data_IF_032950383945
#
_entry.id   IF_032950383945
#
_cell.length_a   1.000
_cell.length_b   1.000
_cell.length_c   1.000
_cell.angle_alpha   90.00
_cell.angle_beta   90.00
_cell.angle_gamma   90.00
#
_symmetry.space_group_name_H-M   'P 1'
#
loop_
_entity.id
_entity.type
_entity.pdbx_description
1 polymer ?
#
# COMPACT_ATOMS: atom_id res chain seq x y z
N UNK A 1 -17.22 6.35 -25.12
CA UNK A 1 -16.91 6.45 -23.38
C UNK A 1 -15.70 6.53 -22.73
N UNK A 2 -16.02 7.75 -21.85
CA UNK A 2 -15.08 8.70 -20.92
C UNK A 2 -14.66 7.43 -19.86
N UNK A 3 -13.75 6.43 -19.99
CA UNK A 3 -13.52 6.01 -18.36
C UNK A 3 -13.43 7.41 -17.56
N UNK A 4 -13.68 7.12 -16.82
CA UNK A 4 -13.64 8.03 -15.83
C UNK A 4 -12.13 7.29 -14.83
N UNK A 5 -10.93 7.64 -15.40
CA UNK A 5 -10.01 7.45 -14.62
C UNK A 5 -10.14 7.54 -12.75
N UNK A 6 -11.12 6.37 -12.15
CA UNK A 6 -10.89 6.76 -10.95
C UNK A 6 -9.10 7.24 -10.21
N UNK A 7 -9.22 8.27 -9.64
CA UNK A 7 -8.30 8.62 -9.07
C UNK A 7 -7.72 7.86 -8.39
N UNK A 8 -5.68 7.21 -8.81
CA UNK A 8 -5.14 6.71 -8.05
C UNK A 8 -4.81 7.30 -6.79
N UNK A 9 -5.48 7.22 -5.58
CA UNK A 9 -5.29 8.43 -4.64
C UNK A 9 -3.41 8.04 -4.49
N UNK A 10 -3.16 9.95 -3.91
CA UNK A 10 -1.73 9.77 -3.77
C UNK A 10 -0.47 8.39 -2.90
N UNK A 11 -1.31 7.63 -1.85
CA UNK A 11 -0.64 6.93 -0.97
C UNK A 11 -0.73 5.48 -1.80
N UNK A 12 -1.84 5.37 -2.86
CA UNK A 12 -1.07 3.84 -3.76
C UNK A 12 -0.39 3.90 -4.53
N UNK A 13 -0.30 5.62 -5.35
CA UNK A 13 0.39 5.53 -6.39
C UNK A 13 1.72 5.49 -5.64
N UNK A 14 2.03 5.97 -4.17
CA UNK A 14 3.38 6.13 -3.52
C UNK A 14 3.85 5.26 -2.88
N UNK A 15 3.07 3.89 -2.85
CA UNK A 15 3.23 2.70 -1.93
C UNK A 15 4.92 1.89 -2.02
N UNK A 16 5.43 2.13 -2.74
CA UNK A 16 6.95 1.66 -3.20
C UNK A 16 7.48 2.64 -1.37
N UNK A 17 7.20 3.42 -1.40
CA UNK A 17 7.67 4.81 -0.18
C UNK A 17 7.47 3.62 1.46
N UNK A 18 6.41 2.77 1.26
CA UNK A 18 6.38 2.15 2.49
C UNK A 18 7.62 1.32 2.81
N UNK A 19 8.19 0.57 1.91
CA UNK A 19 9.17 -0.49 2.59
C UNK A 19 10.17 0.65 1.96
N UNK A 20 10.35 1.11 1.37
CA UNK A 20 11.60 2.86 1.38
C UNK A 20 11.97 3.22 2.68
N UNK A 21 11.28 3.55 3.29
CA UNK A 21 11.15 4.90 4.40
C UNK A 21 12.22 3.43 5.38
N UNK A 22 11.84 2.36 6.24
CA UNK A 22 12.80 1.59 6.81
C UNK A 22 13.77 1.28 6.31
N UNK A 23 13.93 0.94 4.75
CA UNK A 23 15.15 0.99 4.28
C UNK A 23 16.16 2.36 4.26
N UNK A 24 15.90 3.51 4.30
CA UNK A 24 16.71 4.15 4.34
C UNK A 24 16.86 4.30 5.60
N UNK A 25 16.00 4.28 7.33
CA UNK A 25 16.25 4.34 8.49
C UNK A 25 17.59 3.40 8.71
N UNK A 26 17.83 2.41 8.25
CA UNK A 26 18.36 1.05 8.21
C UNK A 26 20.12 1.76 7.84
N UNK A 27 19.76 2.35 7.11
CA UNK A 27 21.65 2.72 6.15
C UNK A 27 21.49 3.90 7.35
N UNK A 28 20.69 4.81 7.82
CA UNK A 28 21.22 5.63 9.02
C UNK A 28 21.60 5.24 9.95
N UNK A 29 20.69 4.43 10.33
CA UNK A 29 21.65 3.55 11.78
C UNK A 29 22.64 2.56 11.32
N UNK A 30 23.25 2.44 10.78
CA UNK A 30 24.19 1.40 10.04
C UNK A 30 25.19 2.80 10.18
N UNK A 31 24.91 3.74 9.72
CA UNK A 31 26.01 5.05 9.43
C UNK A 31 26.32 5.86 10.70
N UNK A 32 25.44 6.12 11.64
CA UNK A 32 25.24 7.08 12.42
C UNK A 32 24.59 6.25 13.78
N UNK A 33 24.07 5.18 14.01
CA UNK A 33 23.71 4.81 15.13
C UNK A 33 24.52 4.12 16.70
N UNK A 34 26.03 4.54 16.06
CA UNK A 34 27.19 4.40 16.90
C UNK A 34 27.26 5.93 17.26
N UNK A 35 26.27 6.99 17.11
CA UNK A 35 27.24 8.45 17.70
C UNK A 35 25.56 8.44 18.61
N UNK A 36 24.55 8.03 18.51
CA UNK A 36 23.00 8.48 18.95
C UNK A 36 23.14 7.74 20.77
N UNK A 37 22.64 8.26 21.58
CA UNK A 37 21.94 7.58 22.66
C UNK A 37 21.69 6.63 22.80
N UNK A 38 20.63 6.19 21.92
CA UNK A 38 19.62 4.69 22.09
C UNK A 38 20.34 3.80 20.62
N UNK A 39 21.79 3.77 20.26
CA UNK A 39 22.50 3.16 19.13
C UNK A 39 21.32 2.95 18.09
N UNK A 40 20.87 4.17 17.95
CA UNK A 40 19.65 4.13 16.78
C UNK A 40 18.36 3.17 16.41
N UNK A 41 17.68 2.92 17.72
CA UNK A 41 16.32 2.13 17.68
C UNK A 41 15.49 2.96 17.79
N UNK A 42 15.70 4.57 18.11
CA UNK A 42 14.65 5.66 17.95
C UNK A 42 14.46 5.41 16.32
N UNK A 43 15.33 6.13 15.46
CA UNK A 43 14.82 5.97 14.10
C UNK A 43 14.45 4.50 13.02
N UNK A 44 14.67 3.42 13.73
CA UNK A 44 13.95 1.96 13.40
C UNK A 44 12.43 2.05 13.96
N UNK A 45 12.08 2.37 14.91
CA UNK A 45 10.83 2.76 15.65
C UNK A 45 10.18 3.82 14.89
N UNK A 46 10.69 4.74 14.74
CA UNK A 46 10.32 6.04 13.78
C UNK A 46 9.87 5.88 12.42
N UNK A 47 10.76 5.26 11.60
CA UNK A 47 10.56 4.47 10.72
C UNK A 47 9.38 3.72 10.02
N UNK A 48 9.31 2.84 10.90
CA UNK A 48 8.00 1.86 11.05
C UNK A 48 6.86 2.52 11.48
N UNK A 49 6.96 3.36 12.14
CA UNK A 49 5.71 4.07 12.81
C UNK A 49 5.32 4.84 11.08
N UNK A 50 6.30 5.59 11.08
CA UNK A 50 5.68 6.15 9.45
C UNK A 50 4.99 5.21 8.40
N UNK A 51 5.86 4.14 7.91
CA UNK A 51 5.12 3.36 7.05
C UNK A 51 3.84 2.71 7.18
N UNK A 52 3.47 2.53 8.41
CA UNK A 52 2.63 2.61 9.27
C UNK A 52 1.37 3.02 8.99
N UNK A 53 1.37 4.51 9.19
CA UNK A 53 0.39 5.47 9.06
C UNK A 53 0.47 5.84 7.65
N UNK A 54 1.40 5.52 6.24
CA UNK A 54 1.44 4.89 4.49
C UNK A 54 0.73 4.06 5.12
N UNK A 55 0.59 3.05 5.16
CA UNK A 55 0.21 1.79 4.90
C UNK A 55 -1.66 2.22 5.60
N UNK A 56 -1.74 2.78 6.18
CA UNK A 56 -2.89 2.83 6.94
C UNK A 56 -4.00 3.78 5.79
N UNK A 57 -3.01 4.71 5.34
CA UNK A 57 -3.96 5.66 4.21
C UNK A 57 -4.06 5.23 3.11
N UNK A 58 -2.89 4.11 2.46
CA UNK A 58 -3.35 3.52 1.11
C UNK A 58 -4.76 2.61 1.33
N UNK A 59 -4.81 1.74 2.81
CA UNK A 59 -5.81 1.33 2.94
C UNK A 59 -7.15 1.56 3.02
N UNK A 60 -7.13 2.94 3.19
CA UNK A 60 -8.78 3.78 3.42
C UNK A 60 -8.52 4.20 1.78
N UNK A 61 -7.48 4.42 0.97
CA UNK A 61 -7.89 5.01 -0.49
C UNK A 61 -8.18 3.86 -1.29
N UNK A 62 -7.75 2.92 -0.87
CA UNK A 62 -8.38 1.17 -1.65
C UNK A 62 -9.56 0.98 -1.33
N UNK A 63 -10.27 1.39 0.36
CA UNK A 63 -12.02 0.95 0.29
C UNK A 63 -12.51 2.19 -0.26
N UNK A 64 -11.97 3.28 -0.22
CA UNK A 64 -12.97 4.21 -1.24
C UNK A 64 -13.25 4.27 -2.65
N UNK A 65 -11.96 3.71 -3.50
CA UNK A 65 -11.84 3.07 -4.64
C UNK A 65 -12.63 1.67 -4.61
N UNK A 66 -12.66 0.76 -3.53
CA UNK A 66 -13.75 -0.46 -3.70
C UNK A 66 -15.02 0.00 -3.96
N UNK A 67 -15.68 1.00 -2.26
CA UNK A 67 -16.97 1.87 -2.81
C UNK A 67 -17.46 2.33 -3.61
N UNK A 68 -16.33 2.81 -4.78
CA UNK A 68 -16.71 3.74 -6.14
C UNK A 68 -17.36 2.72 -6.90
N UNK A 69 -16.68 1.45 -6.95
CA UNK A 69 -17.08 0.84 -7.61
C UNK A 69 -18.23 -0.22 -7.72
N UNK A 70 -18.42 -0.76 -6.40
CA UNK A 70 -19.25 -1.29 -5.94
C UNK A 70 -20.54 -0.53 -5.88
N UNK A 71 -20.55 0.62 -6.24
CA UNK A 71 -22.55 1.16 -6.10
C UNK A 71 -22.59 1.31 -4.94
N UNK A 72 -21.74 1.68 -3.83
CA UNK A 72 -22.10 2.06 -2.83
C UNK A 72 -22.88 1.26 -1.85
N UNK A 73 -22.44 -0.07 -1.34
CA UNK A 73 -21.70 -1.13 -0.37
C UNK A 73 -21.14 -0.50 0.49
N UNK A 74 -21.73 -0.23 2.01
CA UNK A 74 -20.85 0.47 2.87
C UNK A 74 -20.43 -0.14 3.49
N UNK A 75 -19.30 -0.93 2.61
CA UNK A 75 -17.83 -1.62 3.21
C UNK A 75 -17.38 -0.68 4.38
N UNK A 76 -17.62 0.38 4.61
CA UNK A 76 -16.67 1.18 5.81
C UNK A 76 -17.13 1.11 7.08
N UNK A 77 -18.55 1.09 6.72
CA UNK A 77 -19.40 1.22 8.54
C UNK A 77 -19.23 0.01 9.05
N UNK A 78 -18.05 -1.16 8.85
CA UNK A 78 -17.78 -2.24 9.68
C UNK A 78 -16.49 -2.04 10.46
N UNK A 79 -15.47 -0.43 10.48
CA UNK A 79 -14.43 -0.12 11.16
C UNK A 79 -13.57 -1.64 10.35
N UNK A 80 -13.16 -1.76 11.06
CA UNK A 80 -11.50 -2.15 10.73
C UNK A 80 -11.74 -4.03 10.15
N UNK A 81 -12.96 -4.11 10.76
CA UNK A 81 -13.72 -6.04 9.74
C UNK A 81 -14.28 -5.36 8.48
N UNK A 82 -14.99 -4.34 8.59
CA UNK A 82 -15.24 -3.33 7.15
C UNK A 82 -14.40 -3.65 6.41
N UNK A 83 -13.47 -3.05 6.79
CA UNK A 83 -12.07 -2.56 5.96
C UNK A 83 -11.65 -4.32 5.25
N UNK A 84 -11.71 -4.92 5.87
CA UNK A 84 -11.19 -6.39 6.14
C UNK A 84 -11.72 -7.31 4.76
N UNK A 85 -13.17 -6.91 4.98
CA UNK A 85 -14.55 -7.67 4.18
C UNK A 85 -14.30 -6.96 2.47
N UNK A 86 -13.78 -5.78 2.99
CA UNK A 86 -13.62 -4.62 1.23
C UNK A 86 -12.60 -5.19 0.58
N UNK A 87 -11.09 -6.01 1.00
CA UNK A 87 -10.06 -6.17 0.88
C UNK A 87 -10.61 -7.54 -0.01
N UNK A 88 -11.13 -8.67 1.08
CA UNK A 88 -11.53 -9.59 0.57
C UNK A 88 -13.52 -10.15 -0.26
N UNK A 89 -13.33 -9.78 -0.92
CA UNK A 89 -14.78 -9.78 -0.90
C UNK A 89 -15.23 -11.41 -1.24
N UNK A 90 -15.61 -12.10 -0.04
CA UNK A 90 -15.77 -13.35 0.57
C UNK A 90 -16.90 -13.65 -0.63
N UNK A 91 -16.66 -15.31 -1.77
CA UNK A 91 -17.94 -15.51 -2.56
C UNK A 91 -19.06 -16.12 -1.52
N UNK A 92 -19.23 -15.52 -0.10
CA UNK A 92 -20.05 -15.35 0.56
C UNK A 92 -21.85 -14.81 0.25
N UNK A 93 -21.00 -13.60 -0.28
CA UNK A 93 -22.14 -12.71 -0.52
C UNK A 93 -22.77 -12.94 -2.55
N UNK A 94 -22.89 -14.60 -2.27
CA UNK A 94 -23.47 -14.92 -3.07
C UNK A 94 -24.10 -14.49 -5.05
N UNK A 95 -23.52 -13.47 -5.24
CA UNK A 95 -23.68 -12.82 -6.67
C UNK A 95 -22.42 -12.65 -7.51
N UNK A 96 -22.18 -13.50 -8.34
CA UNK A 96 -21.46 -13.05 -9.69
C UNK A 96 -21.53 -11.88 -9.82
N UNK A 97 -20.97 -10.68 -9.19
CA UNK A 97 -21.06 -9.43 -9.79
C UNK A 97 -19.64 -8.71 -8.41
N UNK A 98 -18.77 -9.75 -8.55
CA UNK A 98 -17.73 -9.19 -7.79
C UNK A 98 -17.11 -7.66 -8.36
N UNK A 99 -17.59 -6.42 -8.67
CA UNK A 99 -17.23 -5.17 -9.38
C UNK A 99 -15.43 -5.42 -8.95
N UNK A 100 -15.05 -5.99 -10.62
CA UNK A 100 -13.40 -6.34 -10.55
C UNK A 100 -12.69 -4.62 -9.88
N UNK A 101 -12.38 -4.45 -9.25
CA UNK A 101 -11.41 -3.40 -9.26
C UNK A 101 -9.81 -3.47 -9.75
N UNK A 102 -9.70 -2.23 -10.71
CA UNK A 102 -8.50 -2.45 -11.25
C UNK A 102 -7.75 -1.92 -10.41
N UNK A 103 -6.49 -3.08 -10.30
CA UNK A 103 -5.21 -2.83 -10.11
C UNK A 103 -4.67 -0.99 -10.03
N UNK A 104 -3.62 -0.69 -9.62
CA UNK A 104 -3.25 0.46 -9.41
C UNK A 104 -1.90 0.18 -10.10
N UNK A 105 -1.48 -0.13 -11.60
CA UNK A 105 -0.15 -0.37 -12.12
C UNK A 105 0.85 0.82 -12.26
N UNK A 106 1.84 1.00 -11.77
CA UNK A 106 2.82 2.06 -12.19
C UNK A 106 4.38 1.14 -12.78
N UNK A 107 4.28 1.80 -13.67
CA UNK A 107 5.92 1.28 -13.96
C UNK A 107 7.12 2.10 -14.30
N UNK A 108 8.22 2.37 -14.34
CA UNK A 108 9.39 2.91 -14.45
C UNK A 108 10.68 2.36 -15.14
N UNK A 109 11.52 2.62 -16.14
CA UNK A 109 12.41 2.16 -16.41
C UNK A 109 13.58 2.56 -15.96
N UNK A 110 14.06 0.98 -15.14
CA UNK A 110 15.08 1.31 -14.37
C UNK A 110 16.60 1.49 -14.92
N UNK A 111 16.74 0.62 -16.01
CA UNK A 111 18.35 0.36 -16.43
C UNK A 111 17.55 0.37 -17.76
N UNK A 112 18.60 0.80 -19.26
CA UNK A 112 18.15 0.51 -20.81
C UNK A 112 19.71 0.29 -20.81
N UNK A 113 19.76 -0.92 -21.75
CA UNK A 113 20.99 -0.76 -22.31
C UNK A 113 21.05 -2.05 -23.72
N UNK A 114 21.55 -1.10 -24.80
CA UNK A 114 21.60 -1.85 -26.18
C UNK A 114 20.20 -2.62 -26.54
N UNK A 115 19.07 -1.80 -26.17
CA UNK A 115 17.92 -2.07 -26.89
C UNK A 115 16.92 -3.30 -25.76
N UNK A 116 17.49 -3.60 -24.46
CA UNK A 116 17.03 -3.57 -23.65
C UNK A 116 16.49 -2.90 -22.08
N UNK A 117 15.22 -3.32 -22.18
CA UNK A 117 14.73 -1.77 -21.34
C UNK A 117 14.67 -3.21 -19.92
N UNK A 118 15.63 -2.55 -18.84
CA UNK A 118 14.50 -3.53 -17.62
C UNK A 118 13.62 -2.49 -17.19
N UNK A 119 12.34 -2.65 -16.66
CA UNK A 119 11.33 -1.87 -16.16
C UNK A 119 10.87 -2.05 -14.40
N UNK A 120 10.63 -1.47 -13.31
CA UNK A 120 10.38 -1.81 -12.33
C UNK A 120 9.31 -1.42 -12.25
N UNK A 121 8.06 -2.33 -12.13
CA UNK A 121 6.98 -1.68 -11.63
C UNK A 121 6.28 -2.15 -10.04
N UNK A 122 5.43 -1.39 -9.96
CA UNK A 122 4.06 -1.67 -8.46
C UNK A 122 3.02 -2.57 -9.00
N UNK A 123 2.95 -3.12 -8.49
CA UNK A 123 1.10 -3.12 -8.73
C UNK A 123 0.51 -3.97 -7.54
N UNK A 124 -0.23 -2.98 -7.41
CA UNK A 124 -1.40 -2.53 -5.93
C UNK A 124 -2.54 -3.58 -6.07
N UNK A 125 -2.78 -4.54 -5.80
CA UNK A 125 -4.47 -4.75 -5.31
C UNK A 125 -4.72 -5.21 -3.75
N UNK A 126 -6.21 -5.36 -3.74
CA UNK A 126 -6.79 -5.52 -2.50
C UNK A 126 -5.57 -7.03 -1.67
N UNK A 127 -5.30 -7.53 -2.02
CA UNK A 127 -4.18 -8.64 -1.89
C UNK A 127 -2.47 -7.69 -0.86
N UNK A 128 -2.13 -7.06 -1.99
CA UNK A 128 -1.36 -6.47 -1.83
C UNK A 128 -1.23 -5.42 -0.61
N UNK A 129 -2.36 -4.71 -0.51
CA UNK A 129 -3.29 -3.50 0.22
C UNK A 129 -2.71 -4.60 1.81
N UNK A 130 -3.49 -5.51 1.95
CA UNK A 130 -3.54 -6.32 3.19
C UNK A 130 -2.39 -6.58 3.85
N UNK A 131 -1.40 -7.16 3.04
CA UNK A 131 -0.08 -7.53 3.10
C UNK A 131 0.97 -6.75 3.65
N UNK A 132 0.81 -4.96 3.01
CA UNK A 132 1.52 -3.82 3.05
C UNK A 132 1.17 -3.74 5.32
N UNK A 133 -0.33 -3.74 5.11
CA UNK A 133 -1.28 -3.25 6.14
C UNK A 133 -0.54 -4.07 7.41
N UNK A 134 -0.50 -5.77 7.10
CA UNK A 134 -0.51 -6.49 8.22
C UNK A 134 0.94 -6.78 8.32
N UNK A 135 2.01 -6.43 7.38
CA UNK A 135 3.98 -6.33 7.85
C UNK A 135 3.98 -5.54 8.51
N UNK A 136 3.30 -3.91 8.20
CA UNK A 136 3.52 -2.82 8.99
C UNK A 136 2.88 -2.61 10.19
N UNK A 137 1.76 -3.29 10.47
CA UNK A 137 1.51 -3.65 11.77
C UNK A 137 2.03 -4.26 12.33
N UNK A 138 2.59 -5.84 12.48
CA UNK A 138 3.28 -6.64 13.28
C UNK A 138 5.02 -6.18 13.12
N UNK A 139 5.26 -5.08 12.18
CA UNK A 139 7.06 -4.98 12.52
C UNK A 139 6.68 -3.08 13.56
N UNK A 140 5.48 -2.67 13.60
CA UNK A 140 5.72 -1.90 15.05
C UNK A 140 5.83 -2.36 16.22
#
# INVERSE_FOLDING_TARGET
MLGATLSSGWFLENAWLIPLIPAIGFVFIILFGKKMPQNGSEIGIVSIGISLAISIGATFQWIDRVNSVSGGSDYASGGFFGAFRAIFPTAADGGYGASFVEPVVKSWTWWQSGGLEFGLGQHIDGLAIMLLLLVTFISF
#
